data_IF_404621542385
#
_entry.id   IF_404621542385
#
_cell.length_a   1.000
_cell.length_b   1.000
_cell.length_c   1.000
_cell.angle_alpha   90.00
_cell.angle_beta   90.00
_cell.angle_gamma   90.00
#
_symmetry.space_group_name_H-M   'P 1'
#
loop_
_entity.id
_entity.type
_entity.pdbx_description
1 polymer ?
#
# COMPACT_ATOMS: atom_id res chain seq x y z
N UNK A 1 35.47 -9.48 0.18
CA UNK A 1 35.06 -10.17 1.12
C UNK A 1 33.74 -10.45 1.28
N UNK A 2 33.54 -11.68 0.31
CA UNK A 2 32.20 -11.92 -0.11
C UNK A 2 30.70 -11.96 0.96
N UNK A 3 31.43 -12.31 1.77
CA UNK A 3 30.43 -12.54 3.38
C UNK A 3 29.93 -11.40 3.62
N UNK A 4 30.85 -10.32 3.68
CA UNK A 4 30.28 -8.89 4.83
C UNK A 4 29.31 -8.21 3.24
N UNK A 5 29.65 -8.95 2.37
CA UNK A 5 28.59 -8.31 0.72
C UNK A 5 27.43 -8.58 0.70
N UNK A 6 27.42 -9.83 1.30
CA UNK A 6 26.00 -10.65 1.06
C UNK A 6 25.12 -9.42 2.79
N UNK A 7 25.69 -9.63 3.77
CA UNK A 7 25.10 -9.36 5.40
C UNK A 7 24.75 -7.76 5.13
N UNK A 8 25.55 -6.78 4.45
CA UNK A 8 25.74 -5.70 3.78
C UNK A 8 23.89 -5.48 3.22
N UNK A 9 24.19 -6.47 1.88
CA UNK A 9 22.90 -6.33 1.01
C UNK A 9 21.41 -7.04 1.54
N UNK A 10 22.13 -7.78 2.78
CA UNK A 10 20.50 -8.51 3.21
C UNK A 10 19.88 -7.44 4.42
N UNK A 11 20.96 -6.61 4.88
CA UNK A 11 20.87 -5.32 5.67
C UNK A 11 19.76 -4.31 5.11
N UNK A 12 20.03 -3.83 3.96
CA UNK A 12 19.76 -3.44 3.07
C UNK A 12 18.15 -3.52 3.28
N UNK A 13 17.51 -4.87 2.59
CA UNK A 13 16.39 -5.52 2.13
C UNK A 13 15.57 -5.78 3.40
N UNK A 14 16.15 -6.49 4.48
CA UNK A 14 15.54 -5.91 5.86
C UNK A 14 15.23 -4.30 6.26
N UNK A 15 15.90 -3.48 6.21
CA UNK A 15 15.40 -2.33 6.78
C UNK A 15 14.29 -2.00 5.42
N UNK A 16 14.56 -2.41 3.82
CA UNK A 16 13.31 -1.60 3.03
C UNK A 16 12.06 -2.32 3.34
N UNK A 17 12.12 -4.15 3.66
CA UNK A 17 11.03 -4.70 3.68
C UNK A 17 10.42 -4.92 4.94
N UNK A 18 10.89 -4.37 6.19
CA UNK A 18 10.57 -4.58 7.55
C UNK A 18 10.47 -5.99 8.16
N UNK A 19 11.08 -7.00 6.99
CA UNK A 19 11.25 -8.53 7.43
C UNK A 19 12.28 -9.01 8.44
N UNK A 20 12.07 -7.86 9.72
CA UNK A 20 13.36 -8.46 10.69
C UNK A 20 13.67 -7.42 11.58
N UNK A 21 13.73 -7.75 12.93
CA UNK A 21 14.45 -6.70 13.73
C UNK A 21 15.78 -6.41 13.76
N UNK A 22 15.99 -5.13 14.40
CA UNK A 22 17.97 -5.45 13.97
C UNK A 22 18.81 -6.56 15.34
N UNK A 23 17.54 -7.32 16.25
CA UNK A 23 18.01 -8.35 17.11
C UNK A 23 17.92 -9.67 16.39
N UNK A 24 17.39 -9.77 15.68
CA UNK A 24 17.31 -11.29 14.87
C UNK A 24 18.43 -12.09 14.28
N UNK A 25 18.66 -13.00 16.06
CA UNK A 25 19.92 -14.12 15.67
C UNK A 25 20.10 -14.83 14.16
N UNK A 26 21.35 -14.45 13.88
CA UNK A 26 21.76 -14.60 12.91
C UNK A 26 21.65 -15.91 12.38
N UNK A 27 21.60 -16.88 13.11
CA UNK A 27 21.71 -18.40 13.25
C UNK A 27 20.10 -19.13 12.58
N UNK A 28 19.33 -18.47 11.93
CA UNK A 28 17.86 -19.17 11.74
C UNK A 28 17.64 -18.64 10.62
N UNK A 29 18.06 -17.37 9.70
CA UNK A 29 17.95 -17.25 8.62
C UNK A 29 18.91 -17.88 7.45
N UNK A 30 18.39 -18.41 6.12
CA UNK A 30 19.22 -18.29 5.10
C UNK A 30 20.04 -17.13 4.49
N UNK A 31 21.06 -17.17 5.07
CA UNK A 31 21.43 -16.19 3.87
C UNK A 31 21.69 -16.24 2.42
N UNK A 32 21.32 -15.52 1.66
CA UNK A 32 20.91 -15.23 0.45
C UNK A 32 22.32 -14.79 -0.17
N UNK A 33 22.82 -15.35 -1.12
CA UNK A 33 23.86 -14.79 -1.77
C UNK A 33 23.91 -13.57 -2.94
N UNK A 34 24.33 -12.65 -3.02
CA UNK A 34 24.25 -11.34 -4.18
C UNK A 34 25.10 -11.74 -4.60
N UNK A 35 24.66 -11.65 -5.61
CA UNK A 35 25.68 -11.69 -6.99
C UNK A 35 24.98 -10.49 -7.93
N UNK A 36 26.16 -9.96 -8.88
CA UNK A 36 25.69 -8.80 -10.10
C UNK A 36 25.42 -9.42 -11.10
N UNK A 37 24.46 -8.64 -12.13
CA UNK A 37 23.70 -8.93 -13.14
C UNK A 37 24.98 -8.75 -13.74
N UNK A 38 25.31 -9.93 -14.81
CA UNK A 38 26.69 -10.20 -15.56
C UNK A 38 26.19 -9.64 -17.04
N UNK A 39 26.17 -8.41 -17.24
CA UNK A 39 25.85 -7.52 -18.41
C UNK A 39 26.85 -6.17 -18.09
N UNK A 40 27.36 -6.04 -19.72
CA UNK A 40 28.68 -4.97 -19.27
C UNK A 40 27.85 -3.00 -18.89
N UNK A 41 26.94 -3.24 -18.98
CA UNK A 41 26.27 -1.96 -18.73
C UNK A 41 25.22 -1.74 -17.08
N UNK A 42 25.26 -3.07 -16.25
CA UNK A 42 25.10 -3.67 -15.15
C UNK A 42 26.04 -3.70 -13.90
N UNK A 43 27.11 -3.31 -13.97
CA UNK A 43 27.83 -2.75 -13.00
C UNK A 43 27.46 -2.28 -11.50
N UNK A 44 27.29 -2.72 -10.39
CA UNK A 44 26.74 -2.27 -9.51
C UNK A 44 25.64 -2.73 -9.48
N UNK A 45 24.58 -3.32 -9.49
CA UNK A 45 23.52 -4.06 -9.64
C UNK A 45 23.18 -5.58 -8.90
N UNK A 46 22.71 -5.73 -7.77
CA UNK A 46 22.83 -6.63 -7.37
C UNK A 46 21.45 -7.44 -7.46
N UNK A 47 21.41 -8.73 -7.52
CA UNK A 47 20.14 -9.38 -7.08
C UNK A 47 20.58 -10.70 -5.98
N UNK A 48 19.55 -11.12 -5.50
CA UNK A 48 19.52 -11.78 -4.88
C UNK A 48 19.74 -13.52 -5.55
N UNK A 49 20.63 -14.25 -5.13
CA UNK A 49 20.25 -15.39 -4.80
C UNK A 49 19.34 -16.31 -5.45
N UNK A 50 18.35 -16.00 -5.51
CA UNK A 50 16.49 -17.11 -5.26
C UNK A 50 16.09 -16.33 -6.23
N UNK A 51 16.29 -15.43 -6.87
CA UNK A 51 15.67 -14.62 -8.17
C UNK A 51 16.09 -15.41 -9.55
N UNK A 52 15.24 -15.37 -10.10
CA UNK A 52 15.52 -16.47 -11.57
C UNK A 52 16.94 -16.11 -12.97
N UNK A 53 17.75 -17.05 -12.34
CA UNK A 53 18.71 -17.12 -13.10
C UNK A 53 19.44 -16.55 -14.76
N UNK A 54 18.47 -16.57 -15.40
CA UNK A 54 17.89 -16.34 -16.47
C UNK A 54 17.81 -14.52 -16.57
N UNK A 55 17.90 -14.06 -15.74
CA UNK A 55 17.90 -12.19 -15.01
C UNK A 55 19.07 -12.12 -14.77
N UNK A 56 19.99 -13.08 -14.43
CA UNK A 56 21.15 -12.70 -13.77
C UNK A 56 22.73 -12.79 -14.78
N UNK A 57 22.50 -13.75 -16.03
CA UNK A 57 23.05 -13.72 -17.08
C UNK A 57 23.00 -12.70 -18.44
N UNK A 58 21.59 -11.96 -17.64
CA UNK A 58 20.83 -10.81 -19.15
C UNK A 58 20.54 -11.54 -20.30
N UNK A 59 20.21 -12.89 -20.72
CA UNK A 59 20.12 -13.74 -21.76
C UNK A 59 18.36 -12.98 -21.80
N UNK A 60 17.66 -13.48 -20.88
CA UNK A 60 16.12 -12.18 -21.39
C UNK A 60 16.60 -11.25 -21.97
N UNK A 61 17.57 -10.24 -22.26
CA UNK A 61 17.18 -8.97 -23.13
C UNK A 61 17.69 -9.87 -24.62
N UNK A 62 18.02 -10.50 -24.87
CA UNK A 62 18.08 -11.96 -26.15
C UNK A 62 16.72 -12.02 -26.64
N UNK A 63 16.36 -10.97 -27.87
CA UNK A 63 15.00 -11.45 -28.65
C UNK A 63 14.78 -13.12 -29.18
N UNK A 64 14.15 -13.77 -28.42
CA UNK A 64 13.83 -14.83 -29.07
C UNK A 64 12.96 -15.04 -30.63
N UNK A 65 13.30 -15.82 -31.12
CA UNK A 65 12.88 -16.22 -32.58
C UNK A 65 11.36 -16.20 -32.41
N UNK A 66 10.62 -15.28 -33.54
CA UNK A 66 9.22 -15.64 -33.19
C UNK A 66 8.94 -14.38 -32.21
N UNK A 67 9.13 -13.53 -31.58
CA UNK A 67 8.76 -12.80 -31.11
C UNK A 67 8.51 -11.15 -31.71
N UNK A 68 7.36 -10.20 -31.74
CA UNK A 68 7.41 -9.26 -32.09
C UNK A 68 8.37 -8.29 -31.13
N UNK A 69 9.19 -6.91 -31.66
CA UNK A 69 9.54 -5.88 -30.84
C UNK A 69 8.88 -5.43 -30.01
N UNK A 70 7.68 -4.87 -29.78
CA UNK A 70 6.64 -4.82 -28.73
C UNK A 70 6.32 -5.77 -27.49
N UNK A 71 6.65 -6.52 -27.82
CA UNK A 71 6.71 -7.66 -27.08
C UNK A 71 7.78 -8.49 -26.33
N UNK A 72 8.79 -7.89 -27.22
CA UNK A 72 9.93 -8.39 -26.35
C UNK A 72 10.22 -6.62 -25.54
N UNK A 73 10.24 -5.78 -26.15
CA UNK A 73 10.26 -4.85 -24.91
C UNK A 73 9.62 -4.59 -24.15
N UNK A 74 8.14 -4.95 -24.22
CA UNK A 74 7.65 -4.88 -23.00
C UNK A 74 7.69 -6.03 -21.92
N UNK A 75 8.19 -7.14 -22.46
CA UNK A 75 8.70 -7.96 -21.59
C UNK A 75 9.96 -7.90 -20.64
N UNK A 76 11.05 -7.16 -21.67
CA UNK A 76 12.19 -6.64 -20.94
C UNK A 76 12.29 -5.66 -20.18
N UNK A 77 11.06 -4.63 -20.01
CA UNK A 77 11.08 -3.36 -19.49
C UNK A 77 9.81 -3.62 -18.00
N UNK A 78 9.16 -4.67 -18.40
CA UNK A 78 8.38 -4.87 -17.29
C UNK A 78 9.61 -6.19 -16.78
N UNK A 79 10.51 -5.57 -15.73
CA UNK A 79 11.35 -6.43 -14.84
C UNK A 79 10.45 -7.53 -13.68
N UNK A 80 11.30 -8.45 -14.08
CA UNK A 80 10.40 -10.09 -12.97
C UNK A 80 11.55 -10.46 -12.46
N UNK A 81 12.06 -9.01 -11.58
CA UNK A 81 12.86 -9.11 -10.35
C UNK A 81 12.37 -8.68 -9.80
N UNK A 82 12.18 -9.23 -8.32
CA UNK A 82 11.35 -9.01 -7.13
C UNK A 82 11.96 -8.04 -6.26
N UNK A 83 13.37 -8.37 -6.11
CA UNK A 83 14.01 -7.39 -5.28
C UNK A 83 15.26 -7.12 -6.43
N UNK A 84 16.11 -5.34 -6.21
CA UNK A 84 17.42 -5.16 -6.85
C UNK A 84 17.84 -4.18 -5.77
N UNK A 85 19.40 -4.31 -5.80
CA UNK A 85 19.97 -3.11 -5.12
C UNK A 85 20.80 -2.59 -6.57
N UNK A 86 20.62 -1.11 -6.81
CA UNK A 86 21.90 -0.83 -7.32
C UNK A 86 22.60 0.51 -7.03
N UNK A 87 23.76 -0.09 -6.51
CA UNK A 87 24.65 0.78 -5.64
C UNK A 87 25.05 2.47 -6.37
N UNK A 88 24.83 1.97 -7.98
CA UNK A 88 25.75 3.17 -8.71
C UNK A 88 24.64 4.52 -8.47
N UNK A 89 23.20 4.32 -8.42
CA UNK A 89 22.05 5.37 -8.30
C UNK A 89 21.69 5.29 -6.71
N UNK A 90 22.21 4.57 -5.62
CA UNK A 90 21.63 4.36 -4.61
C UNK A 90 19.91 3.97 -4.94
N UNK A 91 19.71 2.86 -5.70
CA UNK A 91 18.28 2.76 -5.88
C UNK A 91 18.08 1.37 -5.44
N UNK A 92 16.84 1.67 -4.39
CA UNK A 92 16.44 -0.44 -4.06
C UNK A 92 15.09 -0.28 -4.82
N UNK A 93 14.58 -1.17 -5.38
CA UNK A 93 13.27 -1.62 -6.36
C UNK A 93 12.89 -2.70 -5.61
N UNK A 94 11.73 -3.44 -4.97
CA UNK A 94 10.87 -3.92 -4.55
C UNK A 94 9.68 -4.08 -5.24
N UNK A 95 9.46 -5.42 -6.21
CA UNK A 95 8.28 -5.84 -7.06
C UNK A 95 8.16 -4.41 -8.48
N UNK A 96 9.20 -3.74 -8.35
CA UNK A 96 9.00 -2.74 -9.60
C UNK A 96 9.12 -1.38 -9.40
N UNK A 97 8.57 -1.15 -7.84
CA UNK A 97 7.98 0.35 -7.40
C UNK A 97 9.49 0.71 -6.75
N UNK A 98 10.04 1.88 -7.51
CA UNK A 98 10.99 2.65 -7.12
C UNK A 98 10.65 2.93 -5.79
N UNK A 99 12.07 3.20 -5.10
CA UNK A 99 12.20 3.57 -3.34
C UNK A 99 12.44 5.02 -3.60
N UNK A 100 11.61 6.01 -3.14
CA UNK A 100 11.93 7.72 -3.24
C UNK A 100 11.68 8.41 -1.77
N UNK A 101 12.29 9.44 -1.74
CA UNK A 101 11.61 9.89 -0.58
C UNK A 101 10.28 10.27 -0.92
N UNK A 102 9.65 10.44 0.19
CA UNK A 102 8.49 10.61 0.73
C UNK A 102 7.72 12.17 0.49
N UNK A 103 7.11 12.83 -0.57
CA UNK A 103 7.06 14.06 -0.46
C UNK A 103 6.51 15.18 0.86
N UNK A 104 7.51 16.08 0.30
CA UNK A 104 7.84 17.03 1.86
C UNK A 104 6.43 17.31 2.09
N UNK A 105 5.39 17.81 0.94
CA UNK A 105 4.47 18.56 1.24
C UNK A 105 3.36 17.31 2.38
N UNK A 106 3.57 16.05 2.22
CA UNK A 106 2.62 15.01 2.98
C UNK A 106 3.89 15.06 4.67
N UNK A 107 5.23 15.29 4.53
CA UNK A 107 6.16 15.79 5.76
C UNK A 107 5.36 16.66 6.54
N UNK A 108 4.84 17.54 5.96
CA UNK A 108 4.56 18.91 6.26
C UNK A 108 2.88 19.24 6.21
N UNK A 109 2.28 18.09 6.32
CA UNK A 109 0.77 17.58 6.40
C UNK A 109 0.76 17.72 8.27
N UNK A 110 -0.88 18.32 8.40
CA UNK A 110 -1.26 18.96 9.75
C UNK A 110 -1.41 17.09 10.14
N UNK A 111 -2.01 16.66 9.21
CA UNK A 111 -2.94 15.09 9.74
C UNK A 111 -1.31 13.77 9.81
N UNK A 112 0.02 14.50 8.92
CA UNK A 112 0.42 13.25 9.23
C UNK A 112 1.66 13.73 10.67
N UNK A 113 2.08 15.36 10.66
CA UNK A 113 2.86 16.20 11.99
C UNK A 113 3.24 15.06 13.07
N UNK A 114 2.02 14.76 13.98
CA UNK A 114 1.81 14.22 15.19
C UNK A 114 2.45 13.21 14.85
N UNK A 115 2.34 12.31 13.65
CA UNK A 115 2.76 10.55 13.56
C UNK A 115 4.53 10.51 13.25
N UNK A 116 4.82 12.06 12.37
CA UNK A 116 6.32 12.15 12.45
C UNK A 116 7.04 12.70 13.35
N UNK A 117 6.47 13.36 14.08
CA UNK A 117 7.36 13.62 15.88
C UNK A 117 7.15 12.64 16.89
N UNK A 118 6.44 12.28 17.21
CA UNK A 118 6.11 10.88 17.79
C UNK A 118 6.55 9.55 17.42
N UNK A 119 6.09 9.06 16.35
CA UNK A 119 6.73 7.58 15.99
C UNK A 119 8.12 7.65 15.38
N UNK A 120 7.86 8.02 14.31
CA UNK A 120 9.38 8.78 13.69
C UNK A 120 10.56 9.31 14.07
N UNK A 121 10.65 10.15 15.22
CA UNK A 121 11.60 10.64 15.70
C UNK A 121 11.74 12.20 14.85
N UNK A 122 11.02 13.00 14.38
CA UNK A 122 10.81 13.91 13.89
C UNK A 122 11.68 13.79 12.72
N UNK A 123 11.61 12.61 11.74
CA UNK A 123 12.82 12.70 10.86
C UNK A 123 12.05 13.17 9.48
N UNK A 124 13.25 14.03 9.17
CA UNK A 124 13.41 15.30 7.65
C UNK A 124 13.29 14.12 6.73
N UNK A 125 14.01 13.30 6.31
CA UNK A 125 14.10 12.13 5.11
C UNK A 125 13.44 10.93 5.32
N UNK A 126 12.46 10.84 4.66
CA UNK A 126 11.61 9.39 5.03
C UNK A 126 11.49 8.54 3.69
N UNK A 127 12.39 7.83 3.74
CA UNK A 127 12.44 6.91 2.51
C UNK A 127 10.98 6.17 2.23
N UNK A 128 10.40 6.42 1.19
CA UNK A 128 9.23 5.38 0.96
C UNK A 128 9.27 4.69 -0.14
N UNK A 129 8.26 3.88 -0.39
CA UNK A 129 7.75 3.21 -1.51
C UNK A 129 6.28 3.01 -1.76
N UNK A 130 6.37 3.27 -3.28
CA UNK A 130 4.73 2.91 -3.65
C UNK A 130 4.43 1.47 -3.84
N UNK A 131 3.26 1.85 -2.84
CA UNK A 131 2.59 0.08 -3.18
C UNK A 131 1.28 0.42 -3.76
N UNK A 132 0.48 1.69 -4.06
CA UNK A 132 -0.86 1.82 -5.22
C UNK A 132 -1.18 3.26 -5.43
N UNK A 133 -1.42 3.62 -6.63
CA UNK A 133 -1.63 4.78 -6.90
C UNK A 133 -3.07 4.64 -8.00
N UNK A 134 -4.20 5.30 -7.64
CA UNK A 134 -5.12 4.94 -8.59
C UNK A 134 -5.43 7.01 -8.65
N UNK A 135 -6.11 6.76 -9.62
CA UNK A 135 -6.81 8.33 -9.81
C UNK A 135 -6.93 9.47 -8.54
N UNK A 136 -7.86 8.91 -7.47
CA UNK A 136 -7.99 9.73 -6.43
C UNK A 136 -7.26 9.44 -4.98
N UNK A 137 -6.32 8.36 -4.96
CA UNK A 137 -6.20 7.78 -3.80
C UNK A 137 -3.92 7.42 -4.34
N UNK A 138 -3.51 7.70 -3.37
CA UNK A 138 -1.92 7.10 -3.08
C UNK A 138 -1.71 6.42 -1.70
N UNK A 139 -0.91 5.41 -1.68
CA UNK A 139 -0.64 4.89 -0.96
C UNK A 139 1.22 4.54 -1.26
N UNK A 140 1.61 4.92 0.31
CA UNK A 140 3.29 4.77 0.12
C UNK A 140 3.46 4.05 1.52
N UNK A 141 4.21 2.83 1.50
CA UNK A 141 4.97 2.01 2.33
C UNK A 141 6.08 3.06 2.93
N UNK A 142 6.21 3.11 4.36
CA UNK A 142 7.78 3.77 4.98
C UNK A 142 8.79 3.25 5.13
N UNK A 143 9.89 3.27 4.45
CA UNK A 143 10.65 2.10 4.50
C UNK A 143 11.48 1.85 5.98
N UNK A 144 11.79 0.86 6.31
CA UNK A 144 12.31 0.56 7.32
C UNK A 144 11.43 0.84 8.83
N UNK A 145 10.32 1.49 8.60
CA UNK A 145 8.98 2.03 9.48
C UNK A 145 7.64 0.77 9.21
N UNK A 146 7.05 0.68 10.30
CA UNK A 146 5.92 -0.03 10.09
C UNK A 146 4.95 0.38 10.10
N UNK A 147 4.82 2.15 8.79
CA UNK A 147 3.93 2.74 8.55
C UNK A 147 3.66 2.74 7.75
N UNK A 148 2.10 2.62 7.05
CA UNK A 148 2.20 2.81 5.99
C UNK A 148 0.84 4.66 5.96
N UNK A 149 1.50 5.49 4.97
CA UNK A 149 0.78 6.58 4.42
C UNK A 149 0.13 6.63 3.36
N UNK A 150 -1.26 6.56 3.39
CA UNK A 150 -2.41 6.71 2.75
C UNK A 150 -2.95 8.19 2.15
N UNK A 151 -2.78 8.90 1.13
CA UNK A 151 -3.67 10.19 0.93
C UNK A 151 -4.71 10.18 -0.13
N UNK A 152 -5.71 10.64 -0.04
CA UNK A 152 -6.61 9.90 -1.00
C UNK A 152 -7.43 11.90 -1.35
N UNK A 153 -7.50 12.34 -2.19
CA UNK A 153 -8.39 13.07 -2.88
C UNK A 153 -9.75 13.18 -2.57
N UNK A 154 -10.79 14.73 -2.02
CA UNK A 154 -11.70 14.83 -1.71
C UNK A 154 -12.48 14.12 -2.58
N UNK A 155 -13.29 13.49 -2.54
CA UNK A 155 -14.38 13.05 -3.28
C UNK A 155 -15.41 13.90 -4.22
N UNK A 156 -15.07 14.03 -5.42
CA UNK A 156 -15.79 14.95 -6.72
C UNK A 156 -17.52 14.91 -7.02
N UNK A 157 -17.48 13.59 -6.69
CA UNK A 157 -18.84 12.94 -7.17
C UNK A 157 -19.70 13.49 -7.00
N UNK A 158 -20.97 14.84 -7.59
CA UNK A 158 -21.59 15.56 -6.82
C UNK A 158 -23.21 14.38 -6.20
N UNK A 159 -22.74 14.08 -5.05
CA UNK A 159 -23.94 13.34 -4.33
C UNK A 159 -25.12 14.06 -4.27
N UNK A 160 -25.48 15.67 -4.79
CA UNK A 160 -26.39 15.92 -4.98
C UNK A 160 -27.45 15.38 -6.45
N UNK A 161 -26.40 15.28 -7.34
CA UNK A 161 -27.27 14.40 -8.59
C UNK A 161 -27.15 13.20 -8.62
N UNK A 162 -26.62 12.37 -8.00
CA UNK A 162 -27.11 11.23 -7.51
C UNK A 162 -28.64 10.80 -7.34
N UNK A 163 -29.39 10.87 -7.78
CA UNK A 163 -30.73 10.73 -8.27
C UNK A 163 -31.22 9.14 -7.59
N UNK A 164 -31.53 9.21 -6.32
CA UNK A 164 -32.43 8.83 -4.90
C UNK A 164 -32.13 7.04 -5.90
N UNK A 165 -31.17 6.80 -5.83
CA UNK A 165 -30.67 5.17 -5.76
C UNK A 165 -31.59 4.34 -4.60
N UNK A 166 -32.41 4.50 -3.84
CA UNK A 166 -33.07 3.58 -3.22
C UNK A 166 -32.91 1.96 -3.46
N UNK A 167 -32.06 1.39 -2.89
CA UNK A 167 -31.31 -0.03 -2.98
C UNK A 167 -32.88 -0.51 -2.38
N UNK A 168 -33.56 -1.57 -3.20
CA UNK A 168 -34.68 -2.07 -3.06
C UNK A 168 -34.93 -2.76 -1.20
N UNK A 169 -33.61 -3.48 -0.91
CA UNK A 169 -33.55 -3.98 -0.03
C UNK A 169 -33.76 -2.72 1.34
N UNK A 170 -33.28 -1.69 1.34
CA UNK A 170 -33.44 -1.13 2.54
C UNK A 170 -34.74 0.10 2.50
N UNK A 171 -36.12 -0.32 2.86
CA UNK A 171 -37.03 -0.24 3.19
C UNK A 171 -37.57 0.41 5.05
N UNK A 172 -36.70 0.14 5.54
CA UNK A 172 -37.30 0.36 6.91
C UNK A 172 -36.29 1.86 7.37
N UNK A 173 -37.70 3.12 7.79
CA UNK A 173 -36.58 4.33 7.95
C UNK A 173 -36.25 3.88 9.55
N UNK A 174 -35.11 4.91 9.51
CA UNK A 174 -34.18 4.85 11.15
C UNK A 174 -35.14 6.29 11.08
N UNK A 175 -35.12 6.64 12.82
CA UNK A 175 -35.37 5.33 13.60
C UNK A 175 -36.20 4.59 14.04
N UNK A 176 -37.60 5.22 13.40
CA UNK A 176 -38.75 5.33 13.39
C UNK A 176 -39.34 3.39 13.35
N UNK A 177 -38.72 2.78 12.49
CA UNK A 177 -38.67 1.89 11.92
C UNK A 177 -37.90 0.40 12.94
N UNK A 178 -37.33 0.93 14.15
CA UNK A 178 -36.67 -0.08 14.40
C UNK A 178 -37.24 -1.50 15.33
N UNK A 179 -36.97 -2.64 15.52
CA UNK A 179 -37.50 -3.75 16.09
C UNK A 179 -37.38 -3.42 17.87
N UNK A 180 -38.14 -4.06 18.70
CA UNK A 180 -37.92 -3.92 19.74
C UNK A 180 -36.68 -4.03 20.37
N UNK A 181 -35.55 -5.47 19.58
CA UNK A 181 -34.26 -5.44 20.39
C UNK A 181 -33.63 -4.67 19.12
N UNK A 182 -33.48 -3.92 18.51
CA UNK A 182 -32.61 -3.04 17.55
C UNK A 182 -32.61 -1.76 18.49
N UNK A 183 -33.04 -1.12 19.47
CA UNK A 183 -32.80 0.08 20.38
C UNK A 183 -31.29 0.53 20.41
N UNK A 184 -29.88 -0.44 20.66
CA UNK A 184 -28.96 -0.55 20.78
C UNK A 184 -28.66 0.45 19.31
N UNK A 185 -29.32 0.76 18.34
CA UNK A 185 -29.19 1.55 16.88
C UNK A 185 -29.02 2.67 16.71
N UNK A 186 -30.22 2.89 17.69
CA UNK A 186 -30.36 4.41 18.25
C UNK A 186 -29.77 5.12 19.17
N UNK A 187 -29.27 4.01 20.31
CA UNK A 187 -28.35 4.62 21.04
C UNK A 187 -27.06 5.22 20.65
N UNK A 188 -26.59 4.59 20.00
CA UNK A 188 -25.51 5.09 19.05
C UNK A 188 -25.29 5.92 17.89
N UNK A 189 -26.60 6.17 17.05
CA UNK A 189 -26.11 6.83 16.11
C UNK A 189 -27.38 8.57 16.10
N UNK A 190 -29.09 7.93 16.80
CA UNK A 190 -29.72 8.90 16.74
C UNK A 190 -29.37 10.35 16.99
N UNK A 191 -28.53 10.78 17.98
CA UNK A 191 -28.70 12.07 18.62
C UNK A 191 -27.66 12.55 17.57
N UNK A 192 -26.53 11.58 17.27
CA UNK A 192 -25.02 12.14 16.62
C UNK A 192 -25.43 11.95 15.34
N UNK A 193 -26.72 11.87 14.63
CA UNK A 193 -27.30 11.99 13.11
C UNK A 193 -26.72 13.19 12.58
N UNK A 194 -27.60 14.13 13.28
CA UNK A 194 -28.14 16.20 12.69
C UNK A 194 -26.45 16.14 12.39
N UNK A 195 -25.38 15.97 13.21
CA UNK A 195 -24.08 16.38 13.46
C UNK A 195 -23.37 16.13 12.77
N UNK A 196 -23.53 14.98 12.15
CA UNK A 196 -22.30 14.17 11.29
C UNK A 196 -23.02 13.95 9.59
N UNK A 197 -24.25 14.29 9.59
CA UNK A 197 -25.44 13.61 8.30
C UNK A 197 -26.36 14.80 7.95
N UNK A 198 -26.43 16.32 8.33
CA UNK A 198 -27.32 16.75 8.35
C UNK A 198 -28.44 16.66 7.24
N UNK A 199 -29.46 16.81 7.12
CA UNK A 199 -30.96 16.24 6.34
C UNK A 199 -30.66 15.30 6.31
N UNK A 200 -29.94 14.12 5.76
CA UNK A 200 -29.94 13.04 5.92
C UNK A 200 -31.14 11.94 6.61
N UNK A 201 -31.65 11.65 5.46
CA UNK A 201 -32.81 10.36 5.78
C UNK A 201 -31.89 8.74 5.92
N UNK A 202 -32.03 8.16 6.74
CA UNK A 202 -31.72 6.67 6.51
C UNK A 202 -32.49 5.73 6.36
N UNK A 203 -32.27 4.30 6.18
CA UNK A 203 -32.92 3.09 5.86
C UNK A 203 -32.25 2.13 6.60
N UNK A 204 -32.53 0.91 6.68
CA UNK A 204 -32.42 -0.32 6.96
C UNK A 204 -32.66 -1.00 6.13
N UNK A 205 -31.98 -2.71 6.04
CA UNK A 205 -32.91 -3.54 5.54
C UNK A 205 -34.13 -4.02 6.60
N UNK A 206 -34.92 -5.14 5.75
CA UNK A 206 -36.17 -5.70 6.49
C UNK A 206 -35.85 -6.90 7.47
N UNK A 207 -34.65 -7.02 7.68
CA UNK A 207 -33.95 -8.31 8.12
C UNK A 207 -34.02 -7.77 9.99
N UNK A 208 -33.64 -8.68 10.32
CA UNK A 208 -33.82 -8.43 11.86
C UNK A 208 -32.34 -8.68 12.90
N UNK A 209 -31.94 -7.15 13.03
CA UNK A 209 -30.71 -7.08 14.03
C UNK A 209 -30.63 -6.89 15.14
N UNK A 210 -31.48 -7.47 16.23
CA UNK A 210 -31.77 -7.60 17.43
C UNK A 210 -30.28 -8.41 18.17
N UNK A 211 -29.95 -9.47 17.64
CA UNK A 211 -28.52 -10.16 18.10
C UNK A 211 -27.61 -9.65 16.83
N UNK A 212 -27.35 -8.62 15.60
CA UNK A 212 -26.49 -8.95 15.54
C UNK A 212 -25.18 -8.02 16.00
N UNK A 213 -24.16 -8.06 15.42
CA UNK A 213 -22.75 -7.15 15.83
C UNK A 213 -22.78 -5.87 15.25
N UNK A 214 -23.76 -5.80 14.02
CA UNK A 214 -23.46 -4.62 13.09
C UNK A 214 -24.53 -4.05 12.56
N UNK A 215 -24.76 -2.96 11.70
CA UNK A 215 -26.43 -3.16 10.89
C UNK A 215 -25.65 -2.19 9.86
N UNK A 216 -26.03 -2.00 8.57
CA UNK A 216 -25.88 -0.88 7.47
C UNK A 216 -27.08 -0.41 7.38
N UNK A 217 -26.66 1.08 7.38
CA UNK A 217 -27.69 2.57 7.16
C UNK A 217 -27.52 2.63 5.90
N UNK A 218 -28.65 3.27 4.84
CA UNK A 218 -28.63 3.78 3.71
C UNK A 218 -29.18 5.10 3.72
N UNK A 219 -28.32 5.72 3.49
CA UNK A 219 -29.52 7.50 3.09
C UNK A 219 -29.01 8.40 1.92
N UNK A 220 -29.91 9.23 1.54
CA UNK A 220 -29.38 10.34 0.67
C UNK A 220 -30.11 11.53 1.17
N UNK A 221 -29.52 12.59 0.42
CA UNK A 221 -29.62 14.47 1.06
C UNK A 221 -30.98 14.45 -0.16
#
# INVERSE_FOLDING_TARGET
>A
NTKKGNDAMESVVRIATSTGGRDTKESELKQRHWESIGHQTCYGRFVPDTEDIKLRDGSYRIPKPGKSYEEWMLYVTTKAVGIEVNVQLSDFTLQNHKMTLLDPNILEDLDFEPTRLMALGGAKDIASAEVMHTTNRYWWRLVGRRYDVQSWGPDQRNYKELKEFKHPKYTRKFPNGLKSGETWIAGILKDKLPLILPNVKLYMSNKDFSVEPYVVLSGWI
#
